data_IF_256477263514
#
_entry.id   IF_256477263514
#
_cell.length_a   1.000
_cell.length_b   1.000
_cell.length_c   1.000
_cell.angle_alpha   90.00
_cell.angle_beta   90.00
_cell.angle_gamma   90.00
#
_symmetry.space_group_name_H-M   'P 1'
#
loop_
_entity.id
_entity.type
_entity.pdbx_description
1 polymer ?
#
# COMPACT_ATOMS: atom_id res chain seq x y z
N UNK A 1 47.67 11.49 -29.57
CA UNK A 1 47.17 12.40 -28.30
C UNK A 1 45.95 11.87 -27.81
N UNK A 2 45.67 10.77 -26.55
CA UNK A 2 44.60 10.50 -25.58
C UNK A 2 43.71 11.68 -25.91
N UNK A 3 42.30 11.47 -26.24
CA UNK A 3 41.07 12.25 -26.19
C UNK A 3 40.97 12.91 -25.06
N UNK A 4 40.65 14.29 -24.63
CA UNK A 4 40.15 14.44 -23.20
C UNK A 4 38.60 14.02 -23.20
N UNK A 5 38.92 13.02 -22.03
CA UNK A 5 37.29 12.66 -22.09
C UNK A 5 36.41 13.69 -21.76
N UNK A 6 34.74 13.39 -22.04
CA UNK A 6 34.14 14.95 -21.77
C UNK A 6 33.54 15.56 -20.39
N UNK A 7 33.76 16.55 -20.52
CA UNK A 7 32.91 16.75 -19.00
C UNK A 7 31.48 16.14 -18.63
N UNK A 8 31.75 15.54 -17.07
CA UNK A 8 30.41 15.03 -16.74
C UNK A 8 29.11 15.48 -16.70
N UNK A 9 29.19 16.94 -17.03
CA UNK A 9 27.83 17.55 -16.97
C UNK A 9 27.89 17.32 -18.70
N UNK A 10 28.21 17.50 -19.63
CA UNK A 10 28.06 16.94 -21.14
C UNK A 10 27.26 15.79 -21.26
N UNK A 11 28.01 14.54 -20.57
CA UNK A 11 27.65 13.42 -20.35
C UNK A 11 26.27 13.20 -20.16
N UNK A 12 25.96 13.81 -18.94
CA UNK A 12 24.61 13.73 -18.21
C UNK A 12 23.53 14.78 -19.28
N UNK A 13 23.75 15.87 -19.99
CA UNK A 13 22.78 16.38 -20.56
C UNK A 13 22.37 15.69 -22.04
N UNK A 14 23.60 14.80 -22.46
CA UNK A 14 23.54 13.81 -24.32
C UNK A 14 22.87 12.59 -23.95
N UNK A 15 22.99 11.86 -22.07
CA UNK A 15 22.44 10.53 -22.13
C UNK A 15 21.71 10.56 -21.36
N UNK A 16 21.22 11.43 -20.30
CA UNK A 16 20.19 11.52 -18.88
C UNK A 16 19.34 11.91 -19.06
N UNK A 17 19.32 13.29 -19.38
CA UNK A 17 18.40 14.32 -19.62
C UNK A 17 17.15 14.27 -20.56
N UNK A 18 17.52 13.22 -21.83
CA UNK A 18 16.37 12.89 -22.68
C UNK A 18 15.72 12.17 -22.06
N UNK A 19 16.50 11.13 -21.00
CA UNK A 19 15.75 9.56 -20.36
C UNK A 19 14.69 10.04 -18.99
N UNK A 20 14.97 10.84 -18.65
CA UNK A 20 14.07 11.78 -16.97
C UNK A 20 12.98 11.19 -17.14
N UNK A 21 11.87 11.13 -18.11
CA UNK A 21 10.60 10.53 -18.21
C UNK A 21 10.48 8.96 -18.11
N UNK A 22 11.53 8.43 -19.18
CA UNK A 22 11.75 6.82 -18.76
C UNK A 22 12.37 6.09 -17.70
N UNK A 23 13.55 6.92 -17.09
CA UNK A 23 13.66 6.89 -15.87
C UNK A 23 12.70 6.99 -14.28
N UNK A 24 11.54 8.43 -14.55
CA UNK A 24 10.61 8.58 -13.22
C UNK A 24 9.87 7.05 -13.98
N UNK A 25 9.40 6.25 -14.73
CA UNK A 25 8.66 5.29 -14.86
C UNK A 25 9.42 4.07 -14.49
N UNK A 26 10.35 3.84 -14.92
CA UNK A 26 11.60 2.53 -13.72
C UNK A 26 11.16 2.93 -12.24
N UNK A 27 11.47 4.29 -12.18
CA UNK A 27 11.33 4.38 -10.68
C UNK A 27 9.63 3.65 -10.21
N UNK A 28 9.00 4.41 -10.83
CA UNK A 28 7.32 3.97 -10.52
C UNK A 28 6.88 2.48 -10.76
N UNK A 29 8.04 2.01 -11.47
CA UNK A 29 7.71 0.31 -11.58
C UNK A 29 8.40 -0.41 -10.42
N UNK A 30 9.25 0.12 -9.81
CA UNK A 30 9.65 -0.36 -8.92
C UNK A 30 11.35 -0.81 -9.23
N UNK A 31 12.06 -0.40 -10.12
CA UNK A 31 12.92 -1.03 -10.52
C UNK A 31 14.33 -0.26 -9.57
N UNK A 32 15.26 -1.44 -9.23
CA UNK A 32 16.38 -0.95 -8.49
C UNK A 32 17.25 0.18 -9.00
N UNK A 33 17.81 1.30 -8.45
CA UNK A 33 18.69 1.84 -9.22
C UNK A 33 19.94 1.49 -9.51
N UNK A 34 20.69 0.11 -8.92
CA UNK A 34 21.99 -0.41 -10.16
C UNK A 34 21.50 -0.91 -11.14
N UNK A 35 20.27 -1.21 -11.46
CA UNK A 35 19.53 -2.03 -12.95
C UNK A 35 19.36 -0.55 -13.66
N UNK A 36 18.76 0.47 -12.93
CA UNK A 36 18.52 1.62 -13.89
C UNK A 36 19.64 2.33 -14.73
N UNK A 37 20.70 1.97 -13.44
CA UNK A 37 22.66 2.80 -14.03
C UNK A 37 23.07 2.14 -15.06
N UNK A 38 22.91 1.12 -15.40
CA UNK A 38 23.18 -0.47 -16.17
C UNK A 38 22.49 0.20 -17.07
N UNK A 39 20.83 0.29 -17.27
CA UNK A 39 20.54 0.87 -18.97
C UNK A 39 20.51 1.99 -19.21
N UNK A 40 21.10 2.95 -18.29
CA UNK A 40 21.64 4.00 -18.77
C UNK A 40 22.89 4.02 -19.50
N UNK A 41 24.02 3.05 -19.04
CA UNK A 41 25.06 2.80 -19.63
C UNK A 41 26.51 3.88 -18.29
N UNK A 42 25.76 4.01 -17.15
CA UNK A 42 26.22 4.66 -16.18
C UNK A 42 26.84 4.31 -15.24
N UNK A 43 27.49 4.52 -14.11
CA UNK A 43 28.10 4.28 -12.92
C UNK A 43 27.06 4.74 -12.14
N UNK A 44 26.40 3.50 -11.01
CA UNK A 44 25.44 4.15 -9.90
C UNK A 44 26.43 5.42 -8.78
N UNK A 45 27.75 5.20 -9.21
CA UNK A 45 28.24 6.70 -8.44
C UNK A 45 28.17 7.51 -9.30
N UNK A 46 28.03 7.70 -10.37
CA UNK A 46 27.71 8.53 -11.34
C UNK A 46 26.68 9.43 -11.21
N UNK A 47 25.57 8.26 -11.76
CA UNK A 47 24.22 8.56 -11.12
C UNK A 47 24.01 9.04 -9.75
N UNK A 48 24.48 8.77 -8.35
CA UNK A 48 23.82 9.66 -7.25
C UNK A 48 24.64 11.27 -7.47
N UNK A 49 26.03 11.47 -8.04
CA UNK A 49 26.67 12.32 -8.43
C UNK A 49 25.67 13.41 -9.09
N UNK A 50 24.86 12.79 -9.98
CA UNK A 50 23.82 13.54 -10.71
C UNK A 50 22.84 13.31 -9.88
N UNK A 51 22.37 13.06 -9.47
CA UNK A 51 20.86 13.71 -8.28
C UNK A 51 21.70 14.58 -7.82
N UNK A 52 22.72 15.10 -6.97
CA UNK A 52 22.91 15.91 -5.94
C UNK A 52 23.17 17.13 -7.11
N UNK A 53 23.46 17.19 -7.78
CA UNK A 53 24.47 18.38 -9.37
C UNK A 53 22.74 18.69 -10.45
N UNK A 54 22.15 18.30 -10.39
CA UNK A 54 20.55 18.19 -11.27
C UNK A 54 19.28 18.12 -10.79
N UNK A 55 18.82 19.12 -9.93
CA UNK A 55 17.52 19.20 -9.84
C UNK A 55 16.73 18.32 -10.88
N UNK A 56 16.68 18.58 -11.82
CA UNK A 56 15.69 17.98 -12.89
C UNK A 56 15.70 16.20 -12.60
N UNK A 57 16.74 15.76 -12.67
CA UNK A 57 16.58 14.29 -12.70
C UNK A 57 15.96 13.97 -11.17
N UNK A 58 16.43 14.58 -10.06
CA UNK A 58 15.93 14.26 -8.57
C UNK A 58 14.23 14.14 -8.62
N UNK A 59 13.66 15.59 -9.39
CA UNK A 59 12.52 15.09 -9.25
C UNK A 59 11.91 14.72 -10.03
N UNK A 60 12.70 13.65 -11.54
CA UNK A 60 11.82 13.26 -11.90
C UNK A 60 12.11 11.90 -11.31
N UNK A 61 12.84 11.56 -9.83
CA UNK A 61 13.12 10.21 -9.27
C UNK A 61 12.26 10.34 -8.23
N UNK A 62 11.66 11.44 -7.80
CA UNK A 62 11.08 11.82 -6.89
C UNK A 62 9.67 11.45 -7.41
N UNK A 63 9.05 11.96 -8.38
CA UNK A 63 7.79 11.73 -9.05
C UNK A 63 7.65 10.62 -9.39
N UNK A 64 8.32 10.03 -9.57
CA UNK A 64 8.31 8.17 -10.24
C UNK A 64 7.47 7.44 -8.68
N UNK A 65 8.16 8.18 -7.52
CA UNK A 65 8.19 7.12 -6.08
C UNK A 65 6.63 8.06 -5.17
N UNK A 66 6.62 8.99 -5.63
CA UNK A 66 5.06 9.72 -5.29
C UNK A 66 3.85 8.92 -6.12
N UNK A 67 4.12 8.65 -7.80
CA UNK A 67 3.09 8.02 -8.30
C UNK A 67 3.02 6.56 -8.13
N UNK A 68 4.24 5.72 -7.73
CA UNK A 68 3.97 4.47 -6.99
C UNK A 68 3.42 4.28 -5.72
N UNK A 69 3.26 5.42 -4.51
CA UNK A 69 2.76 5.41 -3.54
C UNK A 69 1.35 5.94 -3.77
N UNK A 70 0.88 6.41 -4.42
CA UNK A 70 -0.33 7.07 -4.67
C UNK A 70 -1.45 5.82 -5.09
N UNK A 71 -0.63 4.86 -6.25
CA UNK A 71 -1.52 3.54 -6.78
C UNK A 71 -1.52 2.94 -5.77
N UNK A 72 -0.72 2.72 -4.88
CA UNK A 72 -1.01 1.96 -3.80
C UNK A 72 -1.90 2.52 -2.74
N UNK A 73 -1.90 3.40 -2.20
CA UNK A 73 -2.85 4.14 -1.39
C UNK A 73 -4.09 4.09 -2.61
N UNK A 74 -4.18 4.30 -3.35
CA UNK A 74 -5.95 4.11 -4.25
C UNK A 74 -6.15 2.97 -4.00
N UNK A 75 -5.70 1.78 -4.13
CA UNK A 75 -5.96 0.59 -4.08
C UNK A 75 -6.04 0.11 -2.87
N UNK A 76 -5.14 0.91 -1.94
CA UNK A 76 -5.76 0.06 -0.36
C UNK A 76 -7.41 0.96 -0.22
N UNK A 77 -7.44 1.84 -0.58
CA UNK A 77 -8.87 3.05 -0.49
C UNK A 77 -9.42 2.16 -0.99
N UNK A 78 -9.68 1.89 -2.45
CA UNK A 78 -10.37 0.70 -3.17
C UNK A 78 -11.21 -0.40 -2.19
N UNK A 79 -10.13 -1.22 -1.97
CA UNK A 79 -9.94 -2.31 -1.08
C UNK A 79 -10.51 -2.21 0.26
N UNK A 80 -10.54 -0.88 1.28
CA UNK A 80 -10.97 0.05 2.36
C UNK A 80 -12.39 -0.30 2.39
N UNK A 81 -12.85 0.46 1.13
CA UNK A 81 -14.60 1.04 1.08
C UNK A 81 -15.22 -0.25 0.30
N UNK A 82 -14.29 -1.56 -0.29
CA UNK A 82 -15.20 -2.21 -1.61
C UNK A 82 -15.51 -1.39 -2.89
N UNK A 83 -15.52 -2.24 -3.76
CA UNK A 83 -15.63 -1.69 -4.97
C UNK A 83 -15.92 -2.78 -6.02
N UNK A 84 -17.21 -2.57 -7.36
CA UNK A 84 -17.00 -3.44 -8.09
C UNK A 84 -16.27 -3.73 -9.20
N UNK A 85 -16.17 -4.72 -9.29
CA UNK A 85 -15.03 -5.44 -10.73
C UNK A 85 -15.72 -6.16 -11.55
N UNK A 86 -15.37 -6.15 -13.14
CA UNK A 86 -15.93 -7.11 -14.03
C UNK A 86 -14.99 -7.99 -14.18
N UNK A 87 -15.26 -9.43 -14.15
CA UNK A 87 -14.83 -10.83 -14.78
C UNK A 87 -15.06 -10.97 -16.08
N UNK A 88 -14.30 -10.91 -16.50
CA UNK A 88 -14.26 -11.52 -18.23
C UNK A 88 -14.35 -12.99 -18.19
N UNK A 89 -15.41 -14.12 -17.94
CA UNK A 89 -15.21 -15.16 -17.99
C UNK A 89 -15.23 -15.73 -19.88
N UNK A 90 -14.17 -16.24 -20.53
CA UNK A 90 -14.40 -16.98 -21.70
C UNK A 90 -14.38 -17.88 -21.15
N UNK A 91 -15.69 -18.90 -21.75
CA UNK A 91 -16.17 -20.09 -22.21
C UNK A 91 -15.67 -20.85 -22.87
N UNK A 92 -14.94 -21.17 -23.70
CA UNK A 92 -14.85 -22.23 -25.04
C UNK A 92 -15.63 -23.94 -24.61
N UNK A 93 -16.37 -23.48 -25.39
CA UNK A 93 -17.36 -24.59 -25.55
C UNK A 93 -16.21 -26.17 -26.62
N UNK A 94 -15.94 -26.75 -26.19
CA UNK A 94 -14.81 -27.99 -26.93
C UNK A 94 -16.15 -28.47 -27.52
N UNK A 95 -16.14 -28.97 -29.26
CA UNK A 95 -17.40 -29.13 -29.85
C UNK A 95 -17.05 -30.81 -29.98
N UNK A 96 -18.35 -30.98 -29.60
CA UNK A 96 -18.66 -32.69 -29.80
C UNK A 96 -18.61 -33.47 -31.14
N UNK A 97 -17.52 -33.90 -31.57
CA UNK A 97 -17.20 -35.13 -32.78
C UNK A 97 -17.68 -33.92 -34.20
N UNK A 98 -16.79 -33.89 -35.06
CA UNK A 98 -16.27 -33.65 -36.43
C UNK A 98 -16.56 -32.23 -36.91
N UNK A 99 -15.44 -31.35 -36.80
CA UNK A 99 -15.43 -30.35 -37.86
C UNK A 99 -15.96 -29.23 -37.86
N UNK A 100 -16.42 -28.37 -36.33
CA UNK A 100 -17.21 -27.22 -36.98
C UNK A 100 -16.41 -26.17 -35.61
N UNK A 101 -16.28 -25.08 -36.40
CA UNK A 101 -15.71 -23.40 -35.87
C UNK A 101 -15.62 -23.83 -33.92
N UNK A 102 -14.26 -23.39 -33.22
CA UNK A 102 -14.01 -22.91 -31.64
C UNK A 102 -15.63 -21.91 -31.77
N UNK A 103 -15.99 -21.83 -31.02
CA UNK A 103 -17.00 -20.18 -30.87
C UNK A 103 -16.42 -20.55 -29.07
N UNK A 104 -15.67 -19.05 -29.06
CA UNK A 104 -15.61 -18.76 -27.80
C UNK A 104 -16.29 -17.81 -27.66
N UNK A 105 -17.53 -18.45 -26.45
CA UNK A 105 -18.03 -17.43 -25.75
C UNK A 105 -17.70 -16.17 -24.70
N UNK A 106 -17.44 -15.04 -24.73
CA UNK A 106 -17.29 -14.06 -23.85
C UNK A 106 -18.39 -13.67 -22.86
N UNK A 107 -18.42 -13.85 -21.92
CA UNK A 107 -19.61 -13.43 -20.46
C UNK A 107 -18.95 -12.38 -20.15
N UNK A 108 -19.46 -11.52 -19.75
CA UNK A 108 -18.97 -10.20 -18.52
C UNK A 108 -19.70 -10.63 -17.04
N UNK A 109 -19.17 -10.84 -16.46
CA UNK A 109 -20.15 -10.91 -14.72
C UNK A 109 -19.35 -10.03 -13.69
N UNK A 110 -20.58 -8.87 -13.19
CA UNK A 110 -20.41 -7.86 -12.46
C UNK A 110 -19.95 -8.63 -10.77
N UNK A 111 -19.33 -8.43 -10.21
CA UNK A 111 -18.78 -8.85 -8.99
C UNK A 111 -18.38 -7.51 -7.71
N UNK A 112 -18.79 -7.93 -6.91
CA UNK A 112 -18.47 -6.51 -6.10
C UNK A 112 -17.73 -7.08 -4.74
N UNK A 113 -16.27 -6.40 -4.71
CA UNK A 113 -15.79 -7.03 -3.57
C UNK A 113 -16.00 -6.06 -1.84
N UNK A 114 -16.32 -7.36 -1.72
CA UNK A 114 -16.16 -6.30 -0.35
C UNK A 114 -15.32 -6.19 1.00
N UNK A 115 -15.39 -4.86 1.28
CA UNK A 115 -14.29 -3.72 1.92
C UNK A 115 -13.97 -5.56 3.11
N UNK A 116 -12.33 -4.91 3.12
CA UNK A 116 -11.11 -5.40 3.69
C UNK A 116 -11.16 -4.68 5.13
N UNK A 117 -11.88 -5.20 6.12
CA UNK A 117 -11.23 -4.52 7.75
C UNK A 117 -10.20 -3.95 8.21
N UNK A 118 -9.04 -4.87 7.56
CA UNK A 118 -7.62 -5.12 7.52
C UNK A 118 -7.14 -3.50 7.44
N UNK A 119 -7.62 -3.47 6.09
CA UNK A 119 -7.18 -2.24 5.11
C UNK A 119 -8.06 -1.11 5.27
N UNK A 120 -9.39 -0.99 5.89
CA UNK A 120 -10.20 -0.46 6.36
C UNK A 120 -9.08 0.46 8.17
N UNK A 121 -8.96 -0.67 8.84
CA UNK A 121 -8.02 -0.37 10.19
C UNK A 121 -6.91 0.17 9.74
N UNK A 122 -6.35 -0.28 8.66
CA UNK A 122 -5.16 0.57 8.35
C UNK A 122 -5.11 2.18 8.32
N UNK A 123 -5.96 2.38 7.38
CA UNK A 123 -6.30 3.95 7.06
C UNK A 123 -6.69 4.46 7.59
N UNK A 124 -7.77 4.05 8.52
CA UNK A 124 -8.03 4.68 10.20
C UNK A 124 -6.76 5.43 10.88
N UNK A 125 -6.48 4.41 11.49
CA UNK A 125 -4.49 4.11 12.39
C UNK A 125 -3.94 5.47 11.61
N UNK A 126 -3.45 5.71 10.03
CA UNK A 126 -2.74 6.85 9.91
C UNK A 126 -3.37 8.04 10.02
N UNK A 127 -5.03 7.90 9.60
CA UNK A 127 -6.08 9.75 9.40
C UNK A 127 -6.16 10.15 11.02
N UNK A 128 -6.46 9.29 11.73
CA UNK A 128 -6.55 9.58 13.06
C UNK A 128 -6.50 9.04 13.70
N UNK A 129 -5.22 8.91 14.50
CA UNK A 129 -4.27 7.92 15.27
C UNK A 129 -5.06 8.15 16.26
N UNK A 130 -5.36 9.43 17.28
CA UNK A 130 -5.64 9.40 18.16
C UNK A 130 -6.89 8.86 18.60
N UNK A 131 -7.22 8.49 17.83
CA UNK A 131 -8.87 7.54 18.19
C UNK A 131 -8.84 5.87 17.50
N UNK A 132 -7.99 5.45 16.89
CA UNK A 132 -8.03 4.64 16.37
C UNK A 132 -6.51 3.60 16.65
N UNK A 133 -5.26 4.64 17.11
CA UNK A 133 -4.48 3.83 17.55
C UNK A 133 -4.26 2.59 18.31
N UNK A 134 -3.28 1.43 18.54
CA UNK A 134 -3.75 0.41 19.47
C UNK A 134 -3.47 1.09 20.89
N UNK A 135 -2.72 2.80 21.05
CA UNK A 135 -2.42 2.68 22.35
C UNK A 135 -3.63 3.71 22.83
N UNK A 136 -4.56 3.56 22.57
CA UNK A 136 -5.98 4.39 22.76
C UNK A 136 -6.70 4.16 23.49
N UNK A 137 -5.75 4.42 25.31
CA UNK A 137 -6.38 3.45 26.22
C UNK A 137 -7.93 4.11 26.88
N UNK A 138 -8.54 4.55 26.31
CA UNK A 138 -9.76 4.96 26.22
C UNK A 138 -10.54 4.07 26.84
N UNK A 139 -11.30 2.86 26.15
CA UNK A 139 -11.59 1.94 25.99
C UNK A 139 -11.55 0.65 27.39
N UNK A 140 -10.51 0.63 27.31
CA UNK A 140 -9.51 -0.36 28.77
C UNK A 140 -10.61 0.57 29.81
N UNK A 141 -10.37 1.62 29.88
CA UNK A 141 -11.23 2.26 31.35
C UNK A 141 -12.38 1.83 31.30
N UNK A 142 -13.21 2.22 30.46
CA UNK A 142 -14.54 1.56 30.86
C UNK A 142 -14.78 0.51 30.92
N UNK A 143 -13.99 -0.84 30.52
CA UNK A 143 -14.68 -2.52 30.69
C UNK A 143 -13.66 -2.49 32.23
N UNK A 144 -12.91 -1.54 33.06
CA UNK A 144 -12.82 -2.27 34.78
C UNK A 144 -13.61 -1.57 35.63
N UNK A 145 -14.15 -0.64 34.71
CA UNK A 145 -15.38 0.08 35.74
C UNK A 145 -16.80 -0.74 36.30
N UNK A 146 -17.10 -1.53 34.83
CA UNK A 146 -17.98 -2.73 35.07
C UNK A 146 -17.77 -3.75 35.85
N UNK A 147 -16.48 -4.45 35.88
CA UNK A 147 -15.55 -5.38 36.52
C UNK A 147 -15.54 -5.08 38.11
N UNK A 148 -15.62 -4.29 38.66
CA UNK A 148 -14.98 -3.81 40.00
C UNK A 148 -16.05 -3.24 40.54
N UNK A 149 -17.31 -3.27 40.44
CA UNK A 149 -18.55 -2.72 41.23
C UNK A 149 -19.55 -3.97 41.46
N UNK A 150 -18.94 -5.43 40.96
CA UNK A 150 -19.63 -6.48 41.40
C UNK A 150 -18.75 -7.14 42.84
N UNK A 151 -18.33 -6.72 43.88
CA UNK A 151 -17.98 -7.30 45.25
C UNK A 151 -18.96 -6.89 45.85
N UNK A 152 -19.77 -8.20 46.35
CA UNK A 152 -20.82 -8.14 47.06
C UNK A 152 -20.37 -7.84 48.63
N UNK A 153 -20.37 -6.93 49.52
CA UNK A 153 -20.18 -6.68 50.78
C UNK A 153 -20.82 -7.90 51.63
N UNK A 154 -19.97 -8.63 52.34
CA UNK A 154 -20.64 -9.50 52.86
C UNK A 154 -21.14 -8.99 54.02
N UNK A 155 -22.65 -9.36 54.63
CA UNK A 155 -23.19 -8.71 55.80
C UNK A 155 -22.27 -9.41 57.13
N UNK A 156 -21.83 -8.19 58.19
CA UNK A 156 -21.57 -8.85 59.64
C UNK A 156 -22.57 -9.28 60.20
N UNK A 157 -22.78 -10.71 60.54
CA UNK A 157 -23.78 -11.29 61.37
C UNK A 157 -23.97 -10.89 62.37
N UNK A 158 -24.93 -9.53 62.82
CA UNK A 158 -25.23 -9.55 64.10
C UNK A 158 -25.81 -10.80 64.98
N UNK A 159 -24.67 -10.38 66.48
CA UNK A 159 -25.38 -11.73 67.55
C UNK A 159 -26.59 -11.59 67.76
N UNK A 160 -27.29 -13.12 67.93
CA UNK A 160 -28.11 -13.10 68.64
C UNK A 160 -28.99 -12.86 69.95
N UNK A 161 -29.31 -11.98 70.38
CA UNK A 161 -30.16 -11.71 71.55
C UNK A 161 -30.55 -12.79 72.15
N UNK A 162 -30.76 -13.08 73.01
CA UNK A 162 -31.43 -13.78 74.56
C UNK A 162 -32.58 -13.45 74.63
N UNK A 163 -33.42 -13.79 74.26
CA UNK A 163 -34.82 -13.81 75.03
C UNK A 163 -35.25 -14.92 75.81
N UNK A 164 -35.14 -13.90 77.32
CA UNK A 164 -36.24 -15.14 78.17
C UNK A 164 -37.61 -14.94 77.95
N UNK A 165 -38.31 -16.56 78.32
CA UNK A 165 -39.50 -16.53 78.52
C UNK A 165 -39.43 -18.20 79.14
#
# INVERSE_FOLDING_TARGET
MPAKKPTEDILYHEKIEPKLEMISWWYRDGIPVEVIAERLSTSITTLNGYQNRFPKLRKALEQGKEEADLRVQDSLYRRAVGYEYEELVEETETPGRRGSDRTVRRRTLTKKALPDVQAGTFWMRNRQPGRWSKDNKSMEATVKIIYNTEKPNKPKSAGTERSAR
#
